data_IF_156381619917
#
_entry.id   IF_156381619917
#
_cell.length_a   1.000
_cell.length_b   1.000
_cell.length_c   1.000
_cell.angle_alpha   90.00
_cell.angle_beta   90.00
_cell.angle_gamma   90.00
#
_symmetry.space_group_name_H-M   'P 1'
#
loop_
_entity.id
_entity.type
_entity.pdbx_description
1 polymer ?
#
# COMPACT_ATOMS: atom_id res chain seq x y z
N UNK A 1 83.46 3.22 18.47
CA UNK A 1 84.83 4.31 19.53
C UNK A 1 85.06 5.12 18.53
N UNK A 2 85.18 6.24 18.98
CA UNK A 2 84.08 7.34 19.65
C UNK A 2 83.92 9.00 19.59
N UNK A 3 82.72 8.94 19.40
CA UNK A 3 82.14 10.45 20.67
C UNK A 3 82.32 11.63 20.06
N UNK A 4 81.15 12.20 19.95
CA UNK A 4 80.79 12.92 21.32
C UNK A 4 80.01 14.28 21.09
N UNK A 5 78.34 14.47 21.28
CA UNK A 5 78.00 14.75 22.17
C UNK A 5 77.11 15.79 23.10
N UNK A 6 76.00 16.27 22.96
CA UNK A 6 75.18 17.20 23.55
C UNK A 6 73.67 16.94 23.53
N UNK A 7 73.15 16.00 24.50
CA UNK A 7 72.52 16.64 25.72
C UNK A 7 71.59 17.80 25.69
N UNK A 8 70.35 17.60 25.54
CA UNK A 8 69.73 18.38 27.16
C UNK A 8 68.32 17.79 26.88
N UNK A 9 68.05 17.56 28.70
CA UNK A 9 67.11 16.42 29.01
C UNK A 9 66.07 17.28 29.63
N UNK A 10 64.82 16.74 30.09
CA UNK A 10 63.85 17.07 31.45
C UNK A 10 63.27 18.14 31.00
N UNK A 11 61.73 17.88 31.51
CA UNK A 11 60.96 17.62 32.74
C UNK A 11 59.18 17.64 32.33
N UNK A 12 58.50 16.67 32.53
CA UNK A 12 58.56 15.61 33.68
C UNK A 12 56.82 15.52 33.74
N UNK A 13 56.58 13.91 33.45
CA UNK A 13 55.42 13.36 34.65
C UNK A 13 54.86 13.88 36.20
N UNK A 14 53.83 14.20 35.63
CA UNK A 14 53.19 13.59 37.31
C UNK A 14 51.73 13.82 37.15
N UNK A 15 51.00 13.19 37.24
CA UNK A 15 49.97 12.77 38.20
C UNK A 15 48.60 13.61 39.01
N UNK A 16 47.17 13.28 38.82
CA UNK A 16 46.41 12.97 39.69
C UNK A 16 45.01 12.53 39.32
N UNK A 17 44.69 11.77 39.88
CA UNK A 17 42.48 11.36 39.87
C UNK A 17 41.89 12.44 39.99
N UNK A 18 40.84 12.11 39.39
CA UNK A 18 39.31 12.31 40.11
C UNK A 18 38.55 13.69 40.01
N UNK A 19 37.40 13.61 39.18
CA UNK A 19 36.05 13.45 39.40
C UNK A 19 34.96 12.94 38.24
N UNK A 20 33.94 12.81 38.44
CA UNK A 20 32.91 11.86 37.80
C UNK A 20 32.34 13.14 36.88
N UNK A 21 31.18 13.08 36.10
CA UNK A 21 30.64 13.44 35.13
C UNK A 21 29.35 14.89 35.50
N UNK A 22 29.87 15.99 34.58
CA UNK A 22 28.91 17.12 34.71
C UNK A 22 28.48 17.15 33.42
N UNK A 23 27.40 17.01 32.84
CA UNK A 23 26.42 17.84 31.38
C UNK A 23 26.70 19.53 31.90
N UNK A 24 27.25 20.02 30.42
CA UNK A 24 26.87 21.08 30.06
C UNK A 24 26.31 21.15 28.76
N UNK A 25 24.60 21.52 28.84
CA UNK A 25 23.83 21.60 27.26
C UNK A 25 24.33 23.17 26.91
N UNK A 26 24.69 23.30 25.81
CA UNK A 26 24.98 24.52 25.08
C UNK A 26 23.43 25.06 24.68
N UNK A 27 23.06 26.75 24.65
CA UNK A 27 21.42 26.73 24.56
C UNK A 27 20.99 26.52 23.14
N UNK A 28 20.18 26.55 22.94
CA UNK A 28 19.22 26.62 21.30
C UNK A 28 18.51 27.65 21.48
N UNK A 29 18.23 28.57 20.45
CA UNK A 29 17.76 30.00 20.41
C UNK A 29 15.93 29.69 20.37
N UNK A 30 15.11 30.73 21.19
CA UNK A 30 14.20 30.94 20.93
C UNK A 30 13.10 30.61 19.78
N UNK A 31 11.95 29.60 19.70
CA UNK A 31 10.97 29.89 18.67
C UNK A 31 9.72 29.28 19.76
N UNK A 32 8.59 30.78 19.89
CA UNK A 32 7.71 30.34 20.80
C UNK A 32 6.51 29.28 20.49
N UNK A 33 6.30 28.76 21.29
CA UNK A 33 4.96 27.90 21.38
C UNK A 33 4.28 28.48 22.40
N UNK A 34 2.93 28.81 22.22
CA UNK A 34 1.94 29.86 23.13
C UNK A 34 0.96 28.54 24.21
N UNK A 35 1.66 28.48 25.76
CA UNK A 35 0.39 27.48 26.36
C UNK A 35 -1.03 28.65 26.49
N UNK A 36 -1.71 28.05 26.33
CA UNK A 36 -2.84 28.65 26.56
C UNK A 36 -3.54 27.16 27.60
N UNK A 37 -3.24 28.26 29.07
CA UNK A 37 -4.32 27.34 30.24
C UNK A 37 -5.23 27.41 30.83
N UNK A 38 -6.02 26.62 30.77
CA UNK A 38 -7.10 26.82 31.83
C UNK A 38 -9.13 26.75 31.30
N UNK A 39 -9.29 25.75 31.20
CA UNK A 39 -11.04 25.71 32.03
C UNK A 39 -11.53 27.04 32.59
N UNK A 40 -12.85 26.81 32.09
CA UNK A 40 -13.87 27.71 32.48
C UNK A 40 -13.76 28.72 31.47
N UNK A 41 -14.99 29.29 30.30
CA UNK A 41 -15.04 30.14 29.98
C UNK A 41 -15.93 29.34 28.43
N UNK A 42 -17.06 28.94 28.20
CA UNK A 42 -17.58 28.84 27.07
C UNK A 42 -18.59 27.86 27.63
N UNK A 43 -20.11 28.29 28.33
CA UNK A 43 -21.34 28.75 28.23
C UNK A 43 -21.43 29.91 28.26
N UNK A 44 -22.35 30.45 27.27
CA UNK A 44 -22.63 31.74 26.33
C UNK A 44 -21.91 31.67 25.07
N UNK A 45 -22.86 30.98 23.89
CA UNK A 45 -22.74 31.66 22.68
C UNK A 45 -23.62 30.39 22.11
N UNK A 46 -24.79 30.51 22.45
CA UNK A 46 -25.94 29.52 21.55
C UNK A 46 -27.27 29.78 22.58
N UNK A 47 -27.76 31.08 21.97
CA UNK A 47 -29.12 31.06 22.29
C UNK A 47 -29.17 32.93 21.56
N UNK A 48 -29.30 32.44 20.62
CA UNK A 48 -29.91 33.21 19.70
C UNK A 48 -30.26 32.97 18.39
N UNK A 49 -31.60 31.96 17.98
CA UNK A 49 -31.79 31.79 16.82
C UNK A 49 -32.96 30.46 17.11
N UNK A 50 -33.99 30.62 17.93
CA UNK A 50 -34.97 29.54 17.95
C UNK A 50 -36.62 30.33 18.46
N UNK A 51 -36.17 31.47 17.45
CA UNK A 51 -37.79 31.73 17.66
C UNK A 51 -38.00 32.21 15.98
N UNK A 52 -39.63 32.12 15.80
CA UNK A 52 -39.92 31.65 14.64
C UNK A 52 -39.74 30.33 13.94
N UNK A 53 -40.88 29.96 13.43
CA UNK A 53 -41.72 28.45 12.93
C UNK A 53 -41.74 27.53 14.43
N UNK A 54 -43.51 27.98 14.28
CA UNK A 54 -43.87 27.08 15.70
C UNK A 54 -44.72 25.94 14.82
N UNK A 55 -44.56 24.42 15.65
CA UNK A 55 -45.25 23.51 15.54
C UNK A 55 -45.10 22.64 16.87
N UNK A 56 -46.56 22.33 17.24
CA UNK A 56 -47.19 22.32 18.24
C UNK A 56 -46.79 21.21 19.31
N UNK A 57 -47.13 21.03 20.77
CA UNK A 57 -46.65 20.35 21.26
C UNK A 57 -47.60 18.72 21.43
N UNK A 58 -46.60 17.41 20.79
CA UNK A 58 -47.70 16.29 21.23
C UNK A 58 -46.90 15.78 22.26
N UNK A 59 -47.35 15.37 23.01
CA UNK A 59 -48.03 13.36 24.26
C UNK A 59 -45.86 12.93 24.86
N UNK A 60 -45.76 13.14 26.11
CA UNK A 60 -44.79 12.45 26.74
C UNK A 60 -46.08 10.87 26.77
N UNK A 61 -45.37 10.21 26.13
CA UNK A 61 -45.25 8.78 26.84
C UNK A 61 -44.38 8.17 27.04
N UNK A 62 -43.68 7.98 28.23
CA UNK A 62 -42.43 7.22 29.02
C UNK A 62 -43.48 6.14 29.13
N UNK A 63 -42.34 5.26 28.49
CA UNK A 63 -41.89 4.02 28.12
C UNK A 63 -40.92 3.48 27.08
N UNK A 64 -40.11 3.52 26.82
CA UNK A 64 -38.82 2.97 26.68
C UNK A 64 -37.18 2.98 26.54
N UNK A 65 -37.08 2.53 28.08
CA UNK A 65 -35.56 2.26 28.67
C UNK A 65 -34.84 1.21 27.48
N UNK A 66 -33.83 1.32 27.05
CA UNK A 66 -32.48 0.79 26.86
C UNK A 66 -31.62 1.53 26.32
N UNK A 67 -31.52 2.81 25.45
CA UNK A 67 -30.81 2.72 24.04
C UNK A 67 -30.30 4.17 24.26
N UNK A 68 -29.57 5.30 25.19
CA UNK A 68 -28.53 5.56 25.23
C UNK A 68 -27.64 5.89 26.56
N UNK A 69 -26.53 5.01 25.86
CA UNK A 69 -25.09 5.80 26.71
C UNK A 69 -24.02 5.05 25.78
N UNK A 70 -23.15 6.38 25.51
CA UNK A 70 -22.08 6.65 25.00
C UNK A 70 -22.09 6.29 23.41
N UNK A 71 -22.53 6.98 22.52
CA UNK A 71 -22.40 6.84 20.93
C UNK A 71 -21.29 8.33 21.24
N UNK A 72 -19.71 7.85 21.00
CA UNK A 72 -19.46 8.83 21.14
C UNK A 72 -18.50 9.00 19.34
N UNK A 73 -19.48 9.64 18.74
CA UNK A 73 -19.34 10.24 17.43
C UNK A 73 -17.43 10.55 17.20
N UNK A 74 -16.78 9.56 17.16
CA UNK A 74 -15.23 9.68 16.25
C UNK A 74 -15.94 10.38 15.55
N UNK A 75 -15.50 11.99 15.06
CA UNK A 75 -15.75 12.46 13.83
C UNK A 75 -14.56 12.69 12.94
N UNK A 76 -14.31 11.36 12.53
CA UNK A 76 -13.35 11.33 11.68
C UNK A 76 -12.99 9.77 11.13
N UNK A 77 -13.45 9.62 9.40
CA UNK A 77 -12.82 8.33 9.07
C UNK A 77 -14.08 7.60 9.03
N UNK A 78 -15.14 8.34 8.13
CA UNK A 78 -16.01 7.22 7.27
C UNK A 78 -16.14 7.55 5.91
N UNK A 79 -16.16 7.38 4.75
CA UNK A 79 -16.10 7.66 3.89
C UNK A 79 -17.97 7.48 3.25
N UNK A 80 -18.33 8.18 2.46
CA UNK A 80 -19.73 7.53 1.66
C UNK A 80 -19.60 6.79 0.68
N UNK A 81 -20.42 5.58 1.24
CA UNK A 81 -20.31 4.78 -0.18
C UNK A 81 -20.68 5.14 -1.26
N UNK A 82 -21.17 5.88 -2.08
CA UNK A 82 -21.32 6.53 -3.64
C UNK A 82 -19.90 6.85 -3.86
N UNK A 83 -18.98 7.61 -3.55
CA UNK A 83 -17.85 8.18 -3.12
C UNK A 83 -16.38 6.60 -3.64
N UNK A 84 -17.34 5.51 -2.79
CA UNK A 84 -15.72 4.47 -2.83
C UNK A 84 -15.52 3.95 -4.25
N UNK A 85 -14.37 3.56 -4.11
CA UNK A 85 -14.07 2.93 -5.59
C UNK A 85 -15.10 2.04 -5.78
N UNK A 86 -15.31 2.15 -7.22
CA UNK A 86 -16.18 1.03 -8.02
C UNK A 86 -15.71 -0.22 -7.69
N UNK A 87 -14.64 -0.54 -7.93
CA UNK A 87 -13.88 -2.18 -7.50
C UNK A 87 -14.08 -2.58 -6.61
N UNK A 88 -14.64 -1.95 -5.28
CA UNK A 88 -15.01 -2.92 -4.03
C UNK A 88 -16.76 -3.41 -3.91
N UNK A 89 -17.27 -2.80 -5.41
CA UNK A 89 -18.63 -3.85 -5.72
C UNK A 89 -19.43 -3.70 -4.27
N UNK A 90 -19.66 -2.75 -3.44
CA UNK A 90 -20.56 -2.32 -2.29
C UNK A 90 -21.70 -1.44 -2.97
N UNK A 91 -23.05 -2.00 -2.18
CA UNK A 91 -24.34 -1.79 -2.68
C UNK A 91 -24.40 -0.52 -2.04
N UNK A 92 -25.15 0.10 -3.21
CA UNK A 92 -25.72 1.77 -2.67
C UNK A 92 -26.75 1.41 -1.39
N UNK A 93 -27.40 0.98 -1.34
CA UNK A 93 -28.37 0.67 -0.21
C UNK A 93 -28.05 0.28 1.09
N UNK A 94 -26.81 -0.49 0.94
CA UNK A 94 -25.95 -1.41 1.87
C UNK A 94 -25.70 -0.40 2.60
N UNK A 95 -26.25 1.21 3.16
CA UNK A 95 -25.66 2.05 4.13
C UNK A 95 -25.08 3.56 3.53
N UNK A 96 -25.11 4.13 3.99
CA UNK A 96 -24.28 5.78 3.58
C UNK A 96 -22.94 5.58 3.63
N UNK A 97 -22.29 5.35 4.73
CA UNK A 97 -20.75 4.80 5.11
C UNK A 97 -20.13 3.86 4.25
N UNK A 98 -18.85 3.63 3.78
CA UNK A 98 -17.91 2.90 3.89
C UNK A 98 -17.26 2.67 4.83
N UNK A 99 -16.15 1.53 5.05
CA UNK A 99 -15.41 1.18 5.45
C UNK A 99 -13.72 2.58 4.80
N UNK A 100 -13.33 3.79 5.00
CA UNK A 100 -12.35 4.23 4.57
C UNK A 100 -10.63 3.23 4.75
N UNK A 101 -10.21 3.03 4.26
CA UNK A 101 -8.66 2.67 4.10
C UNK A 101 -7.68 3.71 5.47
N UNK A 102 -6.94 3.09 6.26
CA UNK A 102 -5.90 3.64 6.43
C UNK A 102 -4.76 4.49 5.55
N UNK A 103 -3.85 5.44 5.96
CA UNK A 103 -2.81 5.31 5.39
C UNK A 103 -1.67 4.03 5.77
N UNK A 104 -1.00 3.41 4.32
CA UNK A 104 -0.44 2.19 4.25
C UNK A 104 0.16 1.60 3.39
N UNK A 105 0.92 0.94 2.83
CA UNK A 105 1.25 0.80 1.53
C UNK A 105 0.68 0.98 0.16
N UNK A 106 -1.04 0.54 0.34
CA UNK A 106 -1.04 1.08 -1.20
C UNK A 106 -2.34 2.58 -0.93
N UNK A 107 -2.29 2.96 -2.24
CA UNK A 107 -3.41 4.36 -2.32
C UNK A 107 -4.20 3.48 -2.31
N UNK A 108 -5.26 4.62 -1.66
CA UNK A 108 -6.74 4.43 -1.29
C UNK A 108 -7.85 3.99 -2.36
N UNK A 109 -7.26 4.58 -3.49
CA UNK A 109 -7.88 4.08 -4.56
C UNK A 109 -7.64 2.65 -5.42
N UNK A 110 -6.59 2.34 -4.90
CA UNK A 110 -5.93 0.98 -5.69
C UNK A 110 -5.39 0.18 -4.02
N UNK A 111 -6.57 0.08 -3.42
CA UNK A 111 -6.57 -0.75 -2.26
C UNK A 111 -7.71 -1.64 -2.17
N UNK A 112 -7.50 -3.00 -1.43
CA UNK A 112 -9.05 -3.57 -0.81
C UNK A 112 -8.59 -3.45 1.02
N UNK A 113 -9.87 -2.88 1.25
CA UNK A 113 -9.47 -2.67 3.14
C UNK A 113 -10.02 -4.56 3.70
N UNK A 114 -8.70 -4.44 4.94
CA UNK A 114 -9.23 -6.09 4.93
C UNK A 114 -10.27 -6.29 5.73
N UNK A 115 -11.48 -5.03 6.15
CA UNK A 115 -12.91 -5.34 6.27
C UNK A 115 -13.67 -6.24 5.41
N UNK A 116 -13.45 -5.44 4.00
CA UNK A 116 -14.42 -6.03 2.93
C UNK A 116 -13.52 -7.51 2.46
N UNK A 117 -12.72 -7.52 2.30
CA UNK A 117 -11.87 -8.88 2.37
C UNK A 117 -12.77 -10.68 3.47
N UNK A 118 -12.93 -9.96 4.82
CA UNK A 118 -13.65 -10.39 5.68
C UNK A 118 -14.55 -9.33 6.46
N UNK A 119 -16.06 -10.34 5.77
CA UNK A 119 -17.43 -9.36 6.54
C UNK A 119 -17.32 -10.26 7.48
N UNK A 120 -16.67 -11.13 8.07
CA UNK A 120 -17.03 -12.26 9.85
C UNK A 120 -16.13 -12.27 10.41
N UNK A 121 -16.22 -12.42 11.88
CA UNK A 121 -15.32 -12.17 12.76
C UNK A 121 -14.04 -13.18 12.86
N UNK A 122 -12.93 -13.19 11.72
CA UNK A 122 -11.89 -13.66 11.98
C UNK A 122 -10.82 -12.58 12.11
N UNK A 123 -10.51 -12.78 13.53
CA UNK A 123 -9.72 -11.71 14.13
C UNK A 123 -7.97 -11.75 14.00
N UNK A 124 -7.79 -13.20 12.86
CA UNK A 124 -6.54 -13.35 12.97
C UNK A 124 -5.95 -13.53 11.46
N UNK A 125 -5.36 -12.25 10.73
CA UNK A 125 -5.11 -12.62 9.46
C UNK A 125 -3.92 -12.40 9.56
N UNK A 126 -2.58 -13.06 8.68
CA UNK A 126 -1.16 -12.27 8.44
C UNK A 126 -1.04 -12.08 6.65
N UNK A 127 -0.93 -10.33 6.66
CA UNK A 127 -0.86 -10.04 5.42
C UNK A 127 0.70 -9.88 5.52
N UNK A 128 1.39 -10.31 4.21
CA UNK A 128 2.99 -10.42 4.12
C UNK A 128 3.45 -11.12 5.29
N UNK A 129 3.46 -11.83 5.53
CA UNK A 129 3.63 -12.92 7.11
C UNK A 129 3.51 -12.02 8.46
N UNK A 130 3.16 -10.81 8.36
CA UNK A 130 2.54 -10.09 9.73
C UNK A 130 1.37 -9.75 9.73
N UNK A 131 1.04 -10.30 11.18
CA UNK A 131 -0.26 -10.19 11.90
C UNK A 131 -0.91 -8.68 12.08
N UNK A 132 -2.20 -8.75 11.47
CA UNK A 132 -2.83 -7.47 11.48
C UNK A 132 -3.84 -7.71 12.14
N UNK A 133 -3.81 -6.74 12.86
CA UNK A 133 -5.20 -6.84 13.80
C UNK A 133 -6.48 -6.06 13.13
N UNK A 134 -5.89 -4.78 12.26
CA UNK A 134 -6.08 -3.48 11.93
C UNK A 134 -7.40 -3.97 10.58
N UNK A 135 -8.98 -4.01 10.72
CA UNK A 135 -10.06 -4.15 9.78
C UNK A 135 -9.91 -2.57 8.42
N UNK A 136 -9.14 -1.78 9.02
CA UNK A 136 -8.67 -0.55 7.74
C UNK A 136 -7.34 -0.80 7.36
N UNK A 137 -7.01 -1.66 7.21
CA UNK A 137 -5.89 -1.44 6.77
C UNK A 137 -5.83 -1.52 5.34
N UNK A 138 -4.77 -1.17 4.28
CA UNK A 138 -5.33 -1.23 3.05
C UNK A 138 -4.24 -2.58 2.85
N UNK A 139 -4.47 -3.13 1.52
CA UNK A 139 -4.32 -4.86 1.31
C UNK A 139 -4.69 -4.27 -0.14
N UNK A 140 -3.41 -4.89 -1.13
CA UNK A 140 -3.45 -3.92 -2.43
C UNK A 140 -3.08 -4.95 -3.84
N UNK A 141 -2.52 -4.85 -4.96
CA UNK A 141 -1.73 -5.58 -5.68
C UNK A 141 -0.91 -6.20 -5.26
N UNK A 142 -0.44 -7.82 -4.92
CA UNK A 142 0.19 -8.85 -4.90
C UNK A 142 0.59 -8.71 -3.37
N UNK A 143 -0.17 -8.88 -2.79
CA UNK A 143 -0.27 -8.67 -1.33
C UNK A 143 -0.55 -10.27 -0.96
N UNK A 144 -0.29 -10.68 0.21
CA UNK A 144 -0.34 -12.04 0.09
C UNK A 144 -1.14 -12.21 1.61
N UNK A 145 -2.08 -12.77 1.92
CA UNK A 145 -3.06 -12.88 2.98
C UNK A 145 -3.02 -14.27 3.41
N UNK A 146 -2.56 -14.54 4.30
CA UNK A 146 -2.52 -16.35 5.18
C UNK A 146 -3.48 -16.15 6.27
N UNK A 147 -4.37 -17.17 6.07
CA UNK A 147 -5.48 -17.28 7.40
C UNK A 147 -4.66 -19.02 7.73
N UNK A 148 -4.44 -18.28 9.20
CA UNK A 148 -4.08 -19.81 10.11
C UNK A 148 -4.79 -20.85 10.57
N UNK A 149 -6.20 -20.45 10.29
CA UNK A 149 -6.73 -21.45 11.14
C UNK A 149 -7.45 -22.58 9.36
N UNK A 150 -7.22 -21.84 8.76
CA UNK A 150 -7.67 -22.76 7.28
C UNK A 150 -6.36 -23.12 7.30
N UNK A 151 -5.25 -22.78 7.07
CA UNK A 151 -4.09 -22.74 6.01
C UNK A 151 -4.00 -22.57 4.65
N UNK A 152 -4.81 -21.34 4.29
CA UNK A 152 -5.30 -21.41 2.65
C UNK A 152 -4.27 -19.73 2.61
N UNK A 153 -3.63 -19.93 2.01
CA UNK A 153 -3.28 -18.58 1.20
C UNK A 153 -3.53 -17.88 0.08
N UNK A 154 -3.78 -16.74 -0.14
CA UNK A 154 -4.38 -15.94 -1.25
C UNK A 154 -3.74 -15.00 -1.39
N UNK A 155 -3.41 -14.42 -2.78
CA UNK A 155 -2.75 -13.58 -3.44
C UNK A 155 -4.14 -12.96 -4.05
N UNK A 156 -3.48 -11.51 -3.49
CA UNK A 156 -4.71 -10.14 -4.93
C UNK A 156 -4.02 -9.78 -5.57
N UNK A 157 -4.94 -10.34 -6.99
CA UNK A 157 -4.73 -9.97 -8.39
C UNK A 157 -5.87 -9.16 -8.65
N UNK A 158 -5.50 -8.38 -9.91
CA UNK A 158 -6.87 -7.95 -10.42
C UNK A 158 -6.91 -8.86 -12.10
N UNK A 159 -8.48 -8.92 -11.89
CA UNK A 159 -9.11 -9.86 -13.00
C UNK A 159 -9.23 -8.70 -14.38
N UNK A 160 -9.63 -8.94 -15.20
CA UNK A 160 -9.61 -8.76 -16.98
C UNK A 160 -10.81 -7.62 -16.71
N UNK A 161 -11.86 -7.39 -16.13
CA UNK A 161 -12.38 -6.47 -15.97
C UNK A 161 -12.01 -5.11 -14.67
N UNK A 162 -11.45 -4.84 -14.03
CA UNK A 162 -10.19 -4.15 -13.39
C UNK A 162 -10.57 -4.56 -12.01
N UNK A 163 -11.64 -5.23 -11.62
CA UNK A 163 -11.92 -5.61 -9.81
C UNK A 163 -11.07 -6.40 -9.59
N UNK A 164 -10.47 -6.10 -7.93
CA UNK A 164 -9.68 -7.48 -7.13
C UNK A 164 -10.22 -8.83 -7.19
N UNK A 165 -9.22 -9.71 -7.92
CA UNK A 165 -9.39 -11.25 -7.87
C UNK A 165 -8.79 -11.92 -6.49
N UNK A 166 -9.25 -12.50 -5.33
CA UNK A 166 -8.97 -13.65 -4.63
C UNK A 166 -8.05 -14.62 -5.46
N UNK A 167 -7.03 -14.83 -5.47
CA UNK A 167 -6.62 -16.44 -5.93
C UNK A 167 -5.63 -17.16 -4.74
N UNK A 168 -6.45 -18.28 -4.98
CA UNK A 168 -5.71 -19.28 -4.12
C UNK A 168 -4.30 -19.60 -4.68
N UNK A 169 -3.41 -20.16 -3.78
CA UNK A 169 -1.84 -20.26 -4.06
C UNK A 169 -1.34 -20.78 -3.03
N UNK A 170 -0.79 -21.65 -3.32
CA UNK A 170 0.53 -22.38 -2.72
C UNK A 170 1.23 -21.73 -1.90
N UNK A 171 1.68 -22.69 -0.29
CA UNK A 171 2.24 -22.00 0.49
C UNK A 171 3.33 -21.37 -0.04
N UNK A 172 4.40 -22.33 -0.87
CA UNK A 172 5.52 -21.81 -1.84
C UNK A 172 5.30 -20.73 -2.13
N UNK A 173 4.30 -20.46 -3.16
CA UNK A 173 4.34 -19.44 -3.59
C UNK A 173 3.99 -18.12 -3.18
N UNK A 174 3.54 -18.35 -1.58
CA UNK A 174 3.03 -17.60 -0.59
C UNK A 174 4.32 -16.91 0.47
N UNK A 175 5.63 -17.38 0.30
CA UNK A 175 6.67 -17.08 0.60
C UNK A 175 7.40 -15.92 0.02
N UNK A 176 7.43 -15.97 -1.44
CA UNK A 176 8.00 -14.72 -2.36
C UNK A 176 6.83 -13.63 -3.00
N UNK A 177 6.90 -12.58 -2.86
CA UNK A 177 6.40 -11.53 -3.44
C UNK A 177 6.62 -10.52 -4.74
N UNK A 178 6.38 -10.36 -5.73
CA UNK A 178 6.48 -9.65 -6.86
C UNK A 178 6.02 -8.02 -6.21
N UNK A 179 7.62 -7.08 -6.37
CA UNK A 179 7.01 -5.38 -6.03
C UNK A 179 7.41 -4.82 -7.11
N UNK A 180 7.39 -3.73 -7.54
CA UNK A 180 7.78 -3.42 -8.88
C UNK A 180 8.63 -2.29 -8.02
N UNK A 181 9.91 -1.56 -8.75
CA UNK A 181 10.80 -0.45 -8.38
C UNK A 181 10.05 0.69 -8.43
N UNK A 182 9.27 1.62 -8.26
CA UNK A 182 8.87 2.93 -8.42
C UNK A 182 10.37 4.24 -8.24
N UNK A 183 10.84 4.18 -7.66
CA UNK A 183 12.29 5.13 -7.94
C UNK A 183 13.59 4.42 -6.86
N UNK A 184 14.49 4.78 -7.86
CA UNK A 184 16.05 4.75 -6.89
C UNK A 184 16.68 5.76 -6.30
N UNK A 185 17.06 6.46 -5.02
CA UNK A 185 17.11 7.19 -4.30
C UNK A 185 18.90 6.62 -3.80
N UNK A 186 18.99 7.90 -3.19
CA UNK A 186 20.76 7.69 -2.81
C UNK A 186 20.08 8.90 -1.09
N UNK A 187 20.35 7.89 -0.17
CA UNK A 187 20.49 8.46 0.99
C UNK A 187 21.69 9.12 1.37
N UNK A 188 21.57 10.00 2.72
CA UNK A 188 22.85 10.15 3.63
C UNK A 188 24.14 9.19 3.59
N UNK A 189 25.09 9.63 3.41
CA UNK A 189 26.10 8.61 3.55
C UNK A 189 26.25 7.85 2.40
N UNK A 190 25.80 8.18 0.68
CA UNK A 190 25.96 7.26 -0.19
C UNK A 190 25.35 6.14 -0.45
N UNK A 191 24.15 5.69 0.34
CA UNK A 191 23.56 4.41 0.34
C UNK A 191 22.75 4.52 -0.45
N UNK A 192 22.63 3.86 -1.63
CA UNK A 192 21.62 3.58 -2.65
C UNK A 192 20.59 2.52 -2.26
N UNK A 193 19.11 3.18 -2.23
CA UNK A 193 17.83 2.54 -1.65
C UNK A 193 16.69 2.57 -2.58
N UNK A 194 15.95 1.55 -2.69
CA UNK A 194 15.10 1.57 -4.05
C UNK A 194 13.76 1.65 -3.31
N UNK A 195 12.81 2.01 -4.00
CA UNK A 195 11.38 2.45 -3.25
C UNK A 195 10.43 1.53 -4.11
N UNK A 196 9.32 0.99 -3.41
CA UNK A 196 8.59 -0.37 -4.22
C UNK A 196 7.15 0.69 -4.31
N UNK A 197 6.13 -0.17 -4.92
CA UNK A 197 5.06 -0.16 -4.89
C UNK A 197 4.32 -0.36 -3.66
N UNK A 198 4.97 -1.02 -2.87
CA UNK A 198 4.10 -1.09 -1.43
C UNK A 198 4.62 -0.32 0.06
N UNK A 199 5.54 0.21 -0.53
CA UNK A 199 6.34 1.15 0.84
C UNK A 199 7.14 0.72 1.06
N UNK A 200 7.73 -0.30 0.36
CA UNK A 200 8.71 -0.55 1.56
C UNK A 200 10.11 -0.24 0.41
N UNK A 201 10.94 0.28 1.44
CA UNK A 201 12.68 1.01 1.01
C UNK A 201 13.16 -0.47 1.33
N UNK A 202 14.47 -0.92 0.23
CA UNK A 202 15.56 -1.92 0.26
C UNK A 202 16.52 -1.14 0.37
N UNK A 203 17.66 -1.46 0.72
CA UNK A 203 18.74 -0.40 0.75
C UNK A 203 20.00 -1.65 0.45
N UNK A 204 20.93 -1.14 -0.44
CA UNK A 204 21.39 -1.61 -1.28
C UNK A 204 21.27 -3.07 -1.83
N UNK A 205 20.46 -2.26 -3.31
CA UNK A 205 19.82 -3.22 -4.18
C UNK A 205 21.30 -3.39 -5.23
N UNK A 206 21.01 -4.41 -5.91
CA UNK A 206 22.09 -4.89 -7.23
C UNK A 206 22.13 -3.26 -8.08
N UNK A 207 23.48 -3.16 -8.62
CA UNK A 207 23.49 -1.89 -9.55
C UNK A 207 22.34 -2.04 -11.09
N UNK A 208 22.76 -3.33 -11.00
CA UNK A 208 21.57 -3.57 -12.45
C UNK A 208 19.94 -3.69 -12.43
N UNK A 209 19.46 -3.40 -11.23
CA UNK A 209 18.10 -2.88 -11.24
C UNK A 209 17.91 -1.46 -10.93
N UNK A 210 16.84 -1.00 -12.05
CA UNK A 210 16.39 0.30 -12.45
C UNK A 210 15.13 0.76 -12.27
N UNK A 211 14.35 1.75 -11.79
CA UNK A 211 13.34 2.60 -11.88
C UNK A 211 12.35 1.36 -13.31
N UNK A 212 10.84 1.16 -12.58
CA UNK A 212 9.59 0.48 -13.22
C UNK A 212 10.30 -1.54 -13.39
N UNK A 213 10.75 -1.69 -13.29
CA UNK A 213 12.10 -3.37 -12.65
C UNK A 213 11.26 -3.89 -11.46
N UNK A 214 10.78 -4.92 -11.94
CA UNK A 214 9.96 -5.95 -10.35
C UNK A 214 10.95 -6.33 -9.81
N UNK A 215 10.99 -6.97 -8.63
CA UNK A 215 11.73 -7.36 -7.84
C UNK A 215 10.87 -8.45 -7.24
N UNK A 216 11.95 -9.51 -6.69
CA UNK A 216 11.47 -10.89 -5.98
C UNK A 216 11.50 -10.38 -5.08
N UNK A 217 10.75 -10.27 -3.92
CA UNK A 217 11.10 -10.50 -2.47
C UNK A 217 10.63 -11.46 -1.49
N UNK A 218 11.21 -12.12 -1.04
CA UNK A 218 11.03 -12.85 0.11
C UNK A 218 10.16 -12.02 1.28
N UNK A 219 9.11 -12.80 2.15
CA UNK A 219 8.60 -12.24 3.00
C UNK A 219 8.79 -12.48 4.29
N UNK A 220 9.80 -13.81 4.65
CA UNK A 220 10.74 -13.85 5.77
C UNK A 220 11.79 -13.53 5.52
N UNK A 221 12.48 -12.90 4.72
CA UNK A 221 13.80 -12.57 5.27
C UNK A 221 13.51 -10.97 4.77
N UNK A 222 12.57 -10.25 4.26
CA UNK A 222 12.75 -9.27 3.37
C UNK A 222 13.73 -8.86 2.53
N UNK A 223 14.39 -9.47 2.05
CA UNK A 223 15.40 -9.29 1.03
C UNK A 223 15.43 -9.56 -0.54
N UNK A 224 15.81 -9.28 -1.01
CA UNK A 224 16.09 -9.40 -2.82
C UNK A 224 16.12 -10.93 -3.22
N UNK A 225 15.74 -11.76 -3.75
CA UNK A 225 16.14 -12.86 -4.25
C UNK A 225 16.29 -13.22 -5.71
N UNK A 226 15.34 -12.29 -6.25
CA UNK A 226 15.47 -12.39 -8.09
C UNK A 226 14.81 -11.20 -8.49
N UNK A 227 15.46 -10.34 -9.44
CA UNK A 227 14.70 -9.34 -10.10
C UNK A 227 14.64 -9.57 -11.56
N UNK A 228 13.59 -8.85 -12.36
CA UNK A 228 13.24 -8.84 -13.77
C UNK A 228 13.55 -7.49 -14.62
N UNK A 229 13.72 -7.05 -15.47
CA UNK A 229 13.96 -6.07 -15.85
C UNK A 229 12.94 -5.60 -17.03
N UNK A 230 12.39 -4.27 -16.97
CA UNK A 230 11.22 -3.85 -17.78
C UNK A 230 12.02 -3.93 -19.48
N UNK A 231 11.84 -4.67 -20.05
CA UNK A 231 12.48 -4.56 -21.27
C UNK A 231 11.44 -5.27 -22.38
N UNK A 232 11.58 -5.00 -23.51
CA UNK A 232 10.81 -5.97 -24.65
C UNK A 232 10.81 -7.24 -24.79
N UNK A 233 9.73 -8.14 -24.83
CA UNK A 233 9.68 -9.06 -24.67
C UNK A 233 9.28 -10.02 -23.24
N UNK A 234 9.85 -9.63 -22.01
CA UNK A 234 8.93 -9.73 -21.12
C UNK A 234 7.33 -9.46 -20.64
N UNK A 235 6.37 -10.44 -19.83
CA UNK A 235 5.48 -10.63 -19.54
C UNK A 235 4.77 -9.24 -18.55
N UNK A 236 4.00 -8.92 -18.50
CA UNK A 236 3.81 -7.17 -18.22
C UNK A 236 2.27 -7.91 -17.65
N UNK A 237 1.47 -7.24 -16.41
CA UNK A 237 -0.13 -7.77 -16.35
C UNK A 237 -0.19 -5.41 -15.98
N UNK A 238 -1.36 -5.28 -16.93
CA UNK A 238 -1.63 -3.72 -16.35
C UNK A 238 -2.67 -3.57 -15.01
N UNK A 239 -1.77 -2.74 -13.90
CA UNK A 239 -2.73 -2.65 -13.06
C UNK A 239 -3.73 -1.18 -12.81
N UNK A 240 -3.38 -0.52 -13.79
CA UNK A 240 -4.26 1.15 -14.10
C UNK A 240 -4.91 1.17 -14.97
N UNK A 241 -5.96 2.40 -15.18
CA UNK A 241 -6.77 2.52 -16.36
C UNK A 241 -7.64 1.68 -16.71
N UNK A 242 -7.91 1.66 -18.30
CA UNK A 242 -9.06 1.07 -19.18
C UNK A 242 -8.83 -0.32 -19.27
N UNK A 243 -7.16 -1.05 -19.19
CA UNK A 243 -6.52 -1.61 -19.52
C UNK A 243 -6.21 -3.29 -18.80
N UNK A 244 -6.93 -2.72 -17.10
CA UNK A 244 -6.64 -3.18 -15.89
C UNK A 244 -7.06 -4.69 -16.35
N UNK A 245 -5.81 -5.48 -15.18
CA UNK A 245 -5.95 -7.07 -15.03
C UNK A 245 -5.78 -8.07 -16.60
N UNK A 246 -5.39 -7.30 -18.02
CA UNK A 246 -4.96 -7.45 -18.60
C UNK A 246 -3.56 -7.90 -18.80
N UNK A 247 -3.27 -9.16 -19.52
CA UNK A 247 -1.33 -9.63 -19.07
C UNK A 247 -1.26 -9.61 -20.37
N UNK A 248 -0.17 -9.32 -21.50
CA UNK A 248 0.87 -9.61 -22.45
C UNK A 248 2.07 -9.45 -22.46
N UNK A 249 2.79 -9.61 -23.67
CA UNK A 249 3.88 -9.71 -24.08
C UNK A 249 4.34 -8.02 -24.05
N UNK A 250 5.13 -7.38 -23.43
CA UNK A 250 5.73 -6.02 -23.73
C UNK A 250 6.38 -5.75 -25.46
N UNK A 251 5.50 -5.12 -26.00
CA UNK A 251 5.91 -5.09 -27.55
C UNK A 251 7.18 -3.64 -27.60
N UNK A 252 6.71 -2.70 -28.22
CA UNK A 252 7.73 -1.20 -28.13
C UNK A 252 7.31 -0.47 -27.11
N UNK A 253 8.27 0.12 -27.10
CA UNK A 253 7.90 1.67 -26.07
C UNK A 253 8.25 2.48 -26.85
N UNK A 254 7.21 3.71 -27.13
CA UNK A 254 7.70 4.97 -26.92
C UNK A 254 7.81 5.89 -26.55
N UNK A 255 8.85 6.57 -26.25
CA UNK A 255 9.44 7.71 -25.75
C UNK A 255 8.87 8.85 -26.21
N UNK A 256 8.61 9.77 -25.46
CA UNK A 256 7.43 11.00 -25.89
C UNK A 256 8.39 12.51 -25.06
N UNK A 257 9.51 13.00 -25.25
CA UNK A 257 10.32 13.57 -24.81
C UNK A 257 9.10 14.81 -24.24
N UNK A 258 8.93 15.29 -22.87
CA UNK A 258 8.24 15.60 -22.01
C UNK A 258 6.54 15.58 -21.56
N UNK A 259 6.42 14.22 -22.20
CA UNK A 259 5.18 12.98 -22.05
C UNK A 259 5.20 12.09 -21.14
N UNK A 260 3.97 11.17 -21.54
CA UNK A 260 4.16 10.33 -20.76
C UNK A 260 4.69 9.03 -21.72
N UNK A 261 5.48 8.44 -20.94
CA UNK A 261 5.93 7.03 -22.20
C UNK A 261 4.64 6.16 -22.86
N UNK A 262 4.56 5.80 -23.57
CA UNK A 262 3.14 4.93 -24.01
C UNK A 262 4.41 3.40 -24.48
N UNK A 263 3.38 2.25 -23.82
CA UNK A 263 3.92 0.79 -23.96
C UNK A 263 2.83 0.03 -25.16
N UNK A 264 3.05 -0.31 -26.08
CA UNK A 264 2.17 -1.55 -26.73
C UNK A 264 2.54 -2.99 -26.40
N UNK A 265 1.11 -3.52 -25.72
CA UNK A 265 1.25 -4.73 -25.19
C UNK A 265 0.75 -5.27 -26.18
N UNK A 266 0.98 -6.50 -26.31
CA UNK A 266 0.19 -7.86 -27.21
C UNK A 266 -0.14 -8.74 -25.99
N UNK A 267 -1.42 -9.47 -26.19
CA UNK A 267 -2.31 -10.50 -25.59
C UNK A 267 -1.67 -11.33 -25.97
N UNK A 268 -1.60 -12.57 -25.45
CA UNK A 268 -1.96 -13.77 -25.82
C UNK A 268 -2.82 -14.50 -27.24
N UNK A 269 -3.76 -13.91 -27.12
CA UNK A 269 -4.98 -13.79 -28.11
C UNK A 269 -4.65 -12.90 -29.55
N UNK A 270 -3.44 -11.82 -29.20
CA UNK A 270 -3.00 -11.67 -30.72
C UNK A 270 -3.40 -10.13 -30.35
N UNK A 271 -4.52 -9.63 -29.33
CA UNK A 271 -4.76 -8.32 -29.20
C UNK A 271 -3.53 -6.86 -28.87
N UNK A 272 -3.89 -6.31 -29.53
CA UNK A 272 -2.34 -5.13 -29.34
C UNK A 272 -3.58 -4.15 -28.36
N UNK A 273 -2.88 -3.52 -27.34
CA UNK A 273 -3.74 -2.43 -26.87
C UNK A 273 -2.06 -1.41 -26.29
N UNK A 274 -2.45 -0.06 -25.89
CA UNK A 274 -1.69 0.67 -25.98
C UNK A 274 -1.54 1.14 -24.22
N UNK A 275 -1.03 1.13 -23.07
CA UNK A 275 -1.15 1.81 -21.58
C UNK A 275 0.40 2.43 -20.95
N UNK A 276 -0.13 3.80 -20.38
CA UNK A 276 1.75 4.44 -19.76
C UNK A 276 2.52 3.12 -18.84
N UNK A 277 3.65 3.49 -18.64
CA UNK A 277 4.67 2.88 -18.25
C UNK A 277 4.26 3.13 -16.99
N UNK A 278 3.80 3.93 -16.13
CA UNK A 278 3.55 3.85 -14.64
C UNK A 278 2.55 2.64 -14.53
N UNK A 279 1.91 2.62 -15.06
CA UNK A 279 0.08 1.22 -15.55
C UNK A 279 1.06 -0.04 -15.70
N UNK A 280 2.27 -0.39 -15.91
CA UNK A 280 2.79 -1.76 -16.21
C UNK A 280 3.48 -2.09 -15.36
N UNK A 281 2.96 -3.45 -15.09
CA UNK A 281 4.00 -4.27 -13.91
C UNK A 281 4.12 -5.30 -14.58
N UNK A 282 5.89 -5.47 -14.19
CA UNK A 282 6.20 -7.19 -15.04
C UNK A 282 6.19 -8.00 -14.25
N UNK A 283 5.57 -9.10 -14.57
CA UNK A 283 5.33 -10.41 -13.98
C UNK A 283 6.24 -11.72 -14.40
N UNK A 284 7.34 -11.50 -15.69
CA UNK A 284 7.79 -12.77 -15.80
C UNK A 284 8.66 -12.47 -16.68
N UNK A 285 10.03 -13.25 -16.55
CA UNK A 285 10.96 -13.50 -18.03
C UNK A 285 10.56 -14.28 -19.16
N UNK A 286 10.20 -13.07 -20.45
CA UNK A 286 9.72 -13.82 -21.59
C UNK A 286 8.31 -14.14 -21.24
N UNK A 287 7.82 -15.50 -21.98
CA UNK A 287 6.58 -16.09 -21.26
C UNK A 287 5.72 -16.58 -20.23
N UNK A 288 7.23 -16.85 -19.54
CA UNK A 288 6.95 -17.36 -17.91
C UNK A 288 6.15 -16.42 -17.21
N UNK A 289 5.30 -16.62 -16.24
CA UNK A 289 5.10 -15.87 -15.05
C UNK A 289 5.51 -16.64 -14.08
N UNK A 290 5.90 -15.03 -13.27
CA UNK A 290 6.56 -15.90 -12.13
C UNK A 290 5.44 -16.32 -10.76
N UNK A 291 4.66 -15.87 -11.04
CA UNK A 291 3.18 -15.83 -10.85
C UNK A 291 2.11 -16.50 -11.48
N UNK A 292 1.20 -17.22 -10.40
CA UNK A 292 0.06 -18.04 -10.73
C UNK A 292 -0.68 -16.65 -10.68
N UNK A 293 -1.08 -17.30 -12.22
CA UNK A 293 -2.57 -15.85 -12.94
C UNK A 293 -4.12 -16.41 -12.55
N UNK A 294 -4.96 -15.68 -12.94
CA UNK A 294 -6.52 -15.96 -12.43
C UNK A 294 -6.82 -16.79 -13.55
N UNK A 295 -7.89 -17.25 -13.57
CA UNK A 295 -8.92 -18.38 -14.88
C UNK A 295 -8.54 -17.85 -16.06
N UNK A 296 -8.41 -16.12 -16.41
CA UNK A 296 -8.57 -15.80 -17.93
C UNK A 296 -7.56 -15.75 -18.32
N UNK A 297 -6.42 -15.54 -17.13
CA UNK A 297 -4.96 -15.36 -17.95
C UNK A 297 -4.57 -13.80 -18.13
N UNK A 298 -5.53 -12.97 -17.69
CA UNK A 298 -5.53 -12.08 -18.24
C UNK A 298 -5.86 -11.72 -19.91
N UNK A 299 -6.78 -12.91 -20.45
CA UNK A 299 -7.09 -12.44 -21.62
C UNK A 299 -8.47 -11.81 -21.42
N UNK A 300 -8.84 -10.45 -22.24
CA UNK A 300 -10.27 -10.07 -22.75
C UNK A 300 -10.86 -10.42 -24.05
N UNK A 301 -11.67 -10.89 -23.62
CA UNK A 301 -12.99 -11.43 -24.55
C UNK A 301 -13.79 -10.03 -25.45
N UNK A 302 -14.15 -10.06 -26.28
CA UNK A 302 -14.90 -9.20 -26.86
C UNK A 302 -16.52 -8.93 -26.13
N UNK A 303 -16.82 -7.88 -25.99
CA UNK A 303 -18.65 -8.14 -25.51
C UNK A 303 -19.24 -9.37 -26.17
N UNK A 304 -19.39 -9.43 -27.34
CA UNK A 304 -20.29 -10.72 -28.21
C UNK A 304 -20.03 -11.86 -27.66
N UNK A 305 -18.43 -12.13 -27.57
CA UNK A 305 -17.78 -13.37 -26.85
C UNK A 305 -18.34 -13.53 -25.28
N UNK A 306 -18.31 -12.60 -24.90
CA UNK A 306 -18.81 -12.73 -23.06
C UNK A 306 -19.75 -12.74 -22.78
N UNK A 307 -20.76 -12.71 -24.03
CA UNK A 307 -22.35 -12.47 -23.91
C UNK A 307 -22.55 -14.33 -24.60
N UNK A 308 -22.28 -14.32 -25.34
CA UNK A 308 -22.37 -15.75 -25.93
C UNK A 308 -21.78 -16.82 -25.09
N UNK A 309 -20.60 -16.68 -24.37
CA UNK A 309 -19.92 -17.50 -22.99
C UNK A 309 -21.31 -17.68 -22.32
N UNK A 310 -22.01 -16.40 -21.82
CA UNK A 310 -22.67 -16.40 -20.68
C UNK A 310 -24.44 -17.11 -21.18
N UNK A 311 -24.22 -17.18 -22.14
CA UNK A 311 -25.61 -17.49 -22.60
C UNK A 311 -25.73 -19.22 -22.90
N UNK A 312 -24.47 -19.63 -23.30
CA UNK A 312 -23.95 -21.32 -23.13
C UNK A 312 -23.83 -21.34 -22.20
N UNK A 313 -23.41 -20.77 -20.97
CA UNK A 313 -23.62 -21.30 -19.57
C UNK A 313 -24.81 -20.97 -19.02
N UNK A 314 -25.46 -20.68 -19.43
CA UNK A 314 -27.25 -20.69 -18.80
C UNK A 314 -28.15 -21.50 -19.63
N UNK A 315 -27.67 -22.27 -21.23
CA UNK A 315 -28.03 -23.50 -21.24
C UNK A 315 -27.59 -24.60 -20.75
N UNK A 316 -26.50 -24.84 -20.41
CA UNK A 316 -25.51 -25.95 -19.89
C UNK A 316 -26.31 -25.55 -18.31
#
# INVERSE_FOLDING_TARGET
MPGLSSETRIKGLSTLNHMGPETLALPCPHFHRPQILNRSFKRFVLLSACFVLGFPAFGVDDNLNWKSRNFRISTGVLAVTSTAPKHWMLDKLGGVFAVRPRSGPHKLRECLPINLFLRNRLKVIKVDGKIRTDHKFPAGFMDVITIERTNETFRLLYDVKGRYTVHRITAAEGQFKLCKVKALHVAKGNIPFITTTDGRTIRYPDPHIKANDTVVIDLSSNKITDYVKFEAGNLAMVTGGRNVGRVGVIGHREKLPGGFDIIHIKDAAGHSFATRVSNVFVIGKGNKALVSLPASKGIRLTIAEERDKRLAQKKA
#
